data_IF_982547502064
#
_entry.id   IF_982547502064
#
_cell.length_a   1.000
_cell.length_b   1.000
_cell.length_c   1.000
_cell.angle_alpha   90.00
_cell.angle_beta   90.00
_cell.angle_gamma   90.00
#
_symmetry.space_group_name_H-M   'P 1'
#
loop_
_entity.id
_entity.type
_entity.pdbx_description
1 polymer ?
#
# COMPACT_ATOMS: atom_id res chain seq x y z
N UNK A 1 6.55 -14.55 -0.15
CA UNK A 1 5.73 -13.93 0.28
C UNK A 1 5.69 -12.45 0.39
N UNK A 2 5.37 -11.43 -1.09
CA UNK A 2 5.60 -10.46 -1.12
C UNK A 2 5.60 -9.25 -0.30
N UNK A 3 6.54 -8.18 0.24
CA UNK A 3 6.46 -7.19 0.83
C UNK A 3 6.48 -6.22 0.04
N UNK A 4 6.56 -6.15 -1.00
CA UNK A 4 6.39 -4.75 -1.72
C UNK A 4 5.64 -5.42 -2.83
N UNK A 5 4.62 -4.55 -3.05
CA UNK A 5 3.14 -4.33 -4.09
C UNK A 5 3.26 -3.35 -4.76
N UNK A 6 4.24 -3.09 -5.79
CA UNK A 6 5.02 -2.23 -6.45
C UNK A 6 4.37 -2.80 -8.04
N UNK A 7 4.25 -4.09 -8.27
CA UNK A 7 3.24 -4.56 -9.33
C UNK A 7 2.09 -4.04 -9.58
N UNK A 8 1.24 -4.33 -8.50
CA UNK A 8 -0.01 -3.86 -8.35
C UNK A 8 -0.40 -2.23 -8.26
N UNK A 9 0.54 -1.54 -7.93
CA UNK A 9 0.25 -0.07 -8.08
C UNK A 9 0.96 0.39 -9.05
N UNK A 10 1.71 -0.16 -10.10
CA UNK A 10 1.92 0.29 -11.68
C UNK A 10 0.54 -0.23 -12.36
N UNK A 11 -0.01 -1.22 -12.30
CA UNK A 11 -1.10 -1.29 -12.61
C UNK A 11 -1.96 -0.46 -12.70
N UNK A 12 -2.61 -0.32 -11.41
CA UNK A 12 -3.37 0.20 -10.75
C UNK A 12 -3.42 1.94 -11.64
N UNK A 13 -2.20 2.54 -11.24
CA UNK A 13 -1.51 3.63 -12.03
C UNK A 13 -1.56 3.78 -13.49
N UNK A 14 -1.62 2.99 -13.94
CA UNK A 14 -2.10 2.79 -15.63
C UNK A 14 -0.83 3.24 -16.05
N UNK A 15 0.45 3.08 -15.41
CA UNK A 15 1.40 2.91 -16.45
C UNK A 15 2.71 2.31 -16.42
N UNK A 16 3.57 2.12 -17.34
CA UNK A 16 4.52 1.27 -17.75
C UNK A 16 5.75 1.12 -16.72
N UNK A 17 6.22 0.29 -17.10
CA UNK A 17 7.12 -0.38 -16.41
C UNK A 17 8.43 0.75 -16.66
N UNK A 18 8.56 0.62 -18.37
CA UNK A 18 9.49 2.05 -18.93
C UNK A 18 8.94 3.24 -18.34
N UNK A 19 7.94 3.57 -18.51
CA UNK A 19 7.96 5.17 -18.31
C UNK A 19 7.93 5.34 -16.55
N UNK A 20 8.04 4.78 -15.73
CA UNK A 20 8.18 4.41 -14.27
C UNK A 20 9.26 4.33 -14.24
N UNK A 21 10.55 3.64 -14.87
CA UNK A 21 11.99 3.38 -15.45
C UNK A 21 12.57 4.61 -15.48
N UNK A 22 11.78 5.38 -16.47
CA UNK A 22 12.30 6.69 -17.07
C UNK A 22 12.54 7.74 -16.08
N UNK A 23 10.92 7.91 -15.39
CA UNK A 23 10.76 9.15 -14.25
C UNK A 23 11.76 8.83 -12.79
N UNK A 24 12.14 7.68 -12.63
CA UNK A 24 12.73 7.60 -11.85
C UNK A 24 14.81 7.65 -11.72
N UNK A 25 14.89 7.49 -13.30
CA UNK A 25 16.36 7.40 -13.58
C UNK A 25 17.15 6.24 -13.21
N UNK A 26 16.38 5.07 -13.79
CA UNK A 26 16.90 3.93 -13.73
C UNK A 26 16.23 2.92 -15.05
N UNK A 27 17.27 1.62 -14.93
CA UNK A 27 16.89 0.64 -16.24
C UNK A 27 15.14 0.05 -15.80
N UNK A 28 14.85 -0.54 -16.77
CA UNK A 28 13.65 -1.01 -16.97
C UNK A 28 13.67 -2.53 -16.23
N UNK A 29 15.42 -3.19 -16.38
CA UNK A 29 15.58 -4.09 -15.64
C UNK A 29 15.38 -4.11 -14.33
N UNK A 30 15.77 -2.43 -13.97
CA UNK A 30 16.35 -2.24 -12.32
C UNK A 30 14.13 -2.29 -11.84
N UNK A 31 13.54 -1.87 -12.39
CA UNK A 31 12.10 -1.56 -12.10
C UNK A 31 11.17 -3.49 -11.95
N UNK A 32 11.72 -3.71 -12.79
CA UNK A 32 11.25 -5.12 -12.93
C UNK A 32 12.16 -6.37 -12.04
N UNK A 33 13.51 -6.01 -11.69
CA UNK A 33 14.06 -7.07 -10.05
C UNK A 33 13.02 -6.39 -8.61
N UNK A 34 12.78 -5.07 -8.78
CA UNK A 34 12.16 -4.90 -7.72
C UNK A 34 10.93 -5.70 -7.59
N UNK A 35 10.15 -5.33 -8.95
CA UNK A 35 8.83 -5.59 -8.94
C UNK A 35 8.63 -7.30 -9.04
N UNK A 36 9.96 -7.62 -9.45
CA UNK A 36 9.66 -9.50 -8.16
C UNK A 36 10.65 -9.38 -7.24
N UNK A 37 10.71 -8.89 -6.45
CA UNK A 37 11.81 -9.00 -5.04
C UNK A 37 12.76 -9.51 -4.96
N UNK A 38 13.57 -9.61 -6.96
CA UNK A 38 15.36 -9.78 -6.44
C UNK A 38 15.77 -9.20 -5.70
N UNK A 39 15.72 -7.93 -6.14
CA UNK A 39 16.38 -6.68 -5.69
C UNK A 39 15.42 -5.42 -4.65
N UNK A 40 16.23 -5.75 -3.43
CA UNK A 40 15.01 -4.29 -2.58
C UNK A 40 15.71 -3.18 -3.30
N UNK A 41 15.43 -1.89 -3.36
CA UNK A 41 14.87 -0.36 -3.46
C UNK A 41 15.70 -0.02 -2.37
N UNK A 42 17.11 0.88 -2.48
CA UNK A 42 17.13 1.50 -1.51
C UNK A 42 16.31 2.60 -1.19
N UNK A 43 16.35 3.55 0.37
CA UNK A 43 15.25 3.90 0.43
C UNK A 43 15.08 5.58 -0.14
N UNK A 44 16.20 5.95 -0.51
CA UNK A 44 16.34 7.06 -1.85
C UNK A 44 15.54 6.36 -2.87
N UNK A 45 15.43 5.08 -3.85
CA UNK A 45 14.66 4.90 -5.00
C UNK A 45 13.48 4.21 -4.55
N UNK A 46 12.92 4.23 -3.33
CA UNK A 46 11.69 3.80 -3.03
C UNK A 46 10.94 5.54 -2.52
N UNK A 47 11.51 5.90 -2.38
CA UNK A 47 11.01 7.47 -1.79
C UNK A 47 10.66 8.43 -3.41
N UNK A 48 11.22 7.90 -4.13
CA UNK A 48 11.58 8.43 -5.48
C UNK A 48 9.99 7.84 -6.40
N UNK A 49 10.27 6.23 -6.46
CA UNK A 49 9.11 5.36 -6.84
C UNK A 49 7.81 5.87 -6.06
N UNK A 50 7.89 6.11 -5.16
CA UNK A 50 6.11 6.51 -4.41
C UNK A 50 5.93 8.07 -5.11
N UNK A 51 6.83 8.73 -5.35
CA UNK A 51 6.41 10.68 -5.95
C UNK A 51 6.39 10.26 -7.59
N UNK A 52 7.07 9.45 -8.32
CA UNK A 52 6.36 9.46 -9.40
C UNK A 52 5.34 8.30 -9.98
N UNK A 53 4.73 7.79 -8.90
CA UNK A 53 3.26 6.72 -8.71
C UNK A 53 2.50 7.78 -7.91
N UNK A 54 2.74 9.02 -7.61
CA UNK A 54 1.85 9.61 -6.68
C UNK A 54 1.16 9.17 -5.48
N UNK A 55 2.28 8.14 -4.71
CA UNK A 55 1.61 7.00 -3.27
C UNK A 55 1.95 7.49 -1.89
N UNK A 56 1.51 6.95 -0.71
CA UNK A 56 2.69 6.99 0.16
C UNK A 56 3.59 5.94 -0.12
N UNK A 57 4.53 5.98 0.34
CA UNK A 57 5.89 4.85 0.76
C UNK A 57 4.75 3.49 1.67
N UNK A 58 3.89 3.93 2.58
CA UNK A 58 3.54 2.98 2.96
C UNK A 58 2.94 1.95 2.33
N UNK A 59 1.84 2.73 1.25
CA UNK A 59 1.18 1.63 0.56
C UNK A 59 1.66 1.08 -0.06
N UNK A 60 3.21 1.01 -0.20
CA UNK A 60 3.88 -0.07 -1.46
C UNK A 60 4.75 -0.99 -0.93
N UNK A 61 3.82 -1.42 0.29
CA UNK A 61 4.27 -2.35 1.55
C UNK A 61 3.15 -3.20 1.76
N UNK A 62 2.80 -4.67 1.81
CA UNK A 62 1.99 -5.54 2.00
C UNK A 62 2.02 -5.60 3.77
N UNK A 63 1.39 -5.13 4.51
CA UNK A 63 1.33 -5.69 6.00
C UNK A 63 1.38 -7.10 6.60
N UNK A 64 2.74 -6.84 7.30
CA UNK A 64 3.18 -8.55 7.62
C UNK A 64 2.70 -9.26 8.71
N UNK A 65 1.91 -8.34 9.55
CA UNK A 65 0.67 -9.00 10.76
C UNK A 65 -0.95 -9.44 10.16
N UNK A 66 -0.74 -9.68 8.49
CA UNK A 66 -2.13 -9.79 8.11
C UNK A 66 -2.83 -8.41 8.28
N UNK A 67 -4.29 -7.82 7.67
CA UNK A 67 -4.99 -6.77 7.74
C UNK A 67 -4.85 -6.49 9.39
N UNK A 68 -3.75 -5.71 9.72
CA UNK A 68 -3.58 -5.20 11.29
C UNK A 68 -5.07 -4.05 11.01
N UNK A 69 -6.13 -4.97 11.87
CA UNK A 69 -6.95 -4.02 12.23
C UNK A 69 -6.38 -3.11 13.35
N UNK A 70 -6.49 -1.87 13.28
CA UNK A 70 -5.27 -1.69 14.57
C UNK A 70 -6.66 -1.42 15.62
N UNK A 71 -6.31 -1.91 16.88
CA UNK A 71 -7.24 -2.04 18.25
C UNK A 71 -7.59 -0.63 18.34
N UNK A 72 -7.18 0.53 17.62
CA UNK A 72 -8.27 1.74 17.14
C UNK A 72 -9.34 1.74 16.43
N UNK A 73 -9.00 1.33 15.11
CA UNK A 73 -10.12 0.86 14.16
C UNK A 73 -11.17 -0.33 14.73
N UNK A 74 -10.44 -1.30 15.36
CA UNK A 74 -12.04 -2.48 16.53
C UNK A 74 -12.32 -1.40 17.10
N UNK A 75 -11.80 -0.08 18.06
CA UNK A 75 -12.43 -0.07 19.09
C UNK A 75 -14.01 1.35 18.40
N UNK A 76 -13.55 1.88 17.58
CA UNK A 76 -14.11 2.54 16.94
C UNK A 76 -15.64 1.54 16.39
N UNK A 77 -15.82 0.96 15.76
CA UNK A 77 -16.35 -0.33 15.17
C UNK A 77 -17.17 -0.63 16.25
N UNK A 78 -16.69 -1.17 17.38
CA UNK A 78 -17.83 -1.63 18.72
C UNK A 78 -18.66 -0.54 18.90
N UNK A 79 -17.78 1.00 19.27
CA UNK A 79 -18.92 1.91 19.53
C UNK A 79 -20.15 1.92 18.56
N UNK A 80 -19.61 1.67 17.05
CA UNK A 80 -20.39 2.19 15.92
C UNK A 80 -21.61 0.75 16.30
N UNK A 81 -21.13 -0.27 16.23
CA UNK A 81 -22.44 -0.81 16.35
C UNK A 81 -23.00 -1.55 18.13
N UNK A 82 -22.37 -1.00 18.90
CA UNK A 82 -23.44 -0.85 20.02
C UNK A 82 -24.38 0.70 19.91
N UNK A 83 -23.93 1.95 19.00
CA UNK A 83 -25.03 2.68 19.30
C UNK A 83 -25.91 2.27 18.13
N UNK A 84 -25.66 1.33 17.34
CA UNK A 84 -26.62 1.02 16.29
C UNK A 84 -28.01 0.27 17.44
N UNK A 85 -27.37 -0.52 17.70
CA UNK A 85 -28.13 -2.51 19.16
C UNK A 85 -28.50 -1.35 19.69
N UNK A 86 -28.29 -0.08 20.82
CA UNK A 86 -28.84 0.77 21.22
C UNK A 86 -30.71 1.53 20.67
N UNK A 87 -30.04 1.97 19.42
CA UNK A 87 -31.33 2.23 18.51
C UNK A 87 -32.35 1.44 18.13
N UNK A 88 -31.80 0.22 17.90
CA UNK A 88 -32.67 -1.30 17.82
C UNK A 88 -33.49 -1.47 18.62
N UNK A 89 -32.84 -1.28 20.08
CA UNK A 89 -33.58 -2.15 21.10
C UNK A 89 -34.37 -1.15 22.00
N UNK A 90 -34.26 0.72 20.90
CA UNK A 90 -34.86 1.57 21.95
C UNK A 90 -35.00 1.93 22.67
N UNK A 91 -33.45 1.93 23.69
CA UNK A 91 -33.01 2.33 24.30
C UNK A 91 -32.06 3.95 24.13
N UNK A 92 -33.20 4.66 24.59
CA UNK A 92 -32.43 6.38 24.67
C UNK A 92 -30.93 6.19 25.05
#
# INVERSE_FOLDING_TARGET
>A
MAILRLKEIINIKGISRDELANKVGVSATTISNISSEKNLPTIQLLLKIAEALDVDVREMFMPTKGNAITQMEVEEAKVLLEKSLNILEGKR
#
